data_IF_901823578769
#
_entry.id   IF_901823578769
#
_cell.length_a   1.000
_cell.length_b   1.000
_cell.length_c   1.000
_cell.angle_alpha   90.00
_cell.angle_beta   90.00
_cell.angle_gamma   90.00
#
_symmetry.space_group_name_H-M   'P 1'
#
loop_
_entity.id
_entity.type
_entity.pdbx_description
1 polymer ?
#
# COMPACT_ATOMS: atom_id res chain seq x y z
N UNK A 1 4.22 12.37 15.70
CA UNK A 1 5.12 11.30 15.40
C UNK A 1 6.32 11.02 15.93
N UNK A 2 6.93 9.63 16.05
CA UNK A 2 7.99 9.54 17.23
C UNK A 2 9.17 9.31 16.04
N UNK A 3 10.09 9.33 16.67
CA UNK A 3 11.65 9.13 16.31
C UNK A 3 12.06 7.71 16.47
N UNK A 4 12.29 7.03 15.06
CA UNK A 4 12.83 5.64 15.13
C UNK A 4 14.32 5.96 14.90
N UNK A 5 15.56 5.48 15.68
CA UNK A 5 16.55 5.30 14.59
C UNK A 5 17.12 6.68 13.79
N UNK A 6 16.59 7.80 14.10
CA UNK A 6 17.12 9.18 13.03
C UNK A 6 15.62 9.24 12.11
N UNK A 7 15.10 7.99 11.70
CA UNK A 7 13.90 8.36 11.28
C UNK A 7 12.25 9.41 11.91
N UNK A 8 11.86 9.98 11.21
CA UNK A 8 10.22 10.29 11.85
C UNK A 8 9.55 9.50 11.27
N UNK A 9 8.84 9.08 12.09
CA UNK A 9 7.56 7.51 11.60
C UNK A 9 5.89 8.79 12.44
N UNK A 10 4.69 8.11 11.97
CA UNK A 10 3.72 8.41 12.57
C UNK A 10 3.52 7.96 13.68
N UNK A 11 2.86 8.46 15.20
CA UNK A 11 2.73 7.88 16.02
C UNK A 11 2.12 6.48 16.04
N UNK A 12 0.75 6.47 15.09
CA UNK A 12 0.43 5.21 14.77
C UNK A 12 1.15 4.07 14.28
N UNK A 13 2.53 3.95 14.30
CA UNK A 13 3.58 3.16 14.13
C UNK A 13 3.81 1.91 15.00
N UNK A 14 3.83 2.57 16.31
CA UNK A 14 3.90 2.34 17.81
C UNK A 14 2.92 1.11 17.88
N UNK A 15 1.71 0.87 17.43
CA UNK A 15 0.52 0.29 17.07
C UNK A 15 0.94 -1.50 16.69
N UNK A 16 2.06 -1.27 15.20
CA UNK A 16 1.99 -2.19 14.36
C UNK A 16 3.52 -2.69 14.22
N UNK A 17 4.28 -1.62 15.14
CA UNK A 17 5.83 -2.15 15.32
C UNK A 17 6.60 -3.74 15.20
N UNK A 18 5.69 -4.25 16.24
CA UNK A 18 6.07 -5.45 16.43
C UNK A 18 6.01 -6.58 15.89
N UNK A 19 4.18 -6.63 14.94
CA UNK A 19 4.27 -7.70 13.99
C UNK A 19 4.98 -7.30 12.88
N UNK A 20 5.11 -5.83 12.60
CA UNK A 20 5.77 -5.99 11.22
C UNK A 20 7.52 -6.35 11.62
N UNK A 21 8.22 -5.85 12.89
CA UNK A 21 9.22 -6.44 12.67
C UNK A 21 9.61 -8.05 12.80
N UNK A 22 8.55 -8.87 13.59
CA UNK A 22 8.26 -10.43 13.72
C UNK A 22 7.42 -11.34 12.70
N UNK A 23 7.56 -10.27 11.20
CA UNK A 23 6.84 -10.73 10.34
C UNK A 23 7.70 -11.90 9.46
N UNK A 24 7.10 -13.21 9.48
CA UNK A 24 7.03 -14.30 8.75
C UNK A 24 7.96 -13.89 7.00
N UNK A 25 9.58 -13.96 6.84
CA UNK A 25 9.70 -13.77 5.85
C UNK A 25 9.70 -14.83 4.90
N UNK A 26 9.24 -14.56 3.69
CA UNK A 26 9.78 -16.24 2.93
C UNK A 26 10.55 -15.97 1.79
N UNK A 27 11.05 -17.00 1.70
CA UNK A 27 12.62 -16.78 0.09
C UNK A 27 11.66 -16.23 -1.02
N UNK A 28 10.87 -16.23 -1.51
CA UNK A 28 10.03 -15.99 -2.54
C UNK A 28 9.07 -14.51 -2.51
N UNK A 29 9.34 -13.91 -1.28
CA UNK A 29 8.70 -12.62 -0.99
C UNK A 29 10.16 -11.65 -2.10
N UNK A 30 9.21 -10.39 -2.66
CA UNK A 30 9.33 -9.44 -3.57
C UNK A 30 9.20 -8.21 -3.01
N UNK A 31 10.17 -7.19 -2.17
CA UNK A 31 10.15 -6.36 -2.04
C UNK A 31 9.90 -5.08 -2.69
N UNK A 32 9.61 -3.81 -2.70
CA UNK A 32 9.65 -2.82 -3.45
C UNK A 32 9.70 -2.02 -1.92
N UNK A 33 10.84 -1.42 -2.05
CA UNK A 33 11.36 -0.43 -0.84
C UNK A 33 12.05 0.62 -1.42
N UNK A 34 11.07 2.04 -1.29
CA UNK A 34 12.13 3.02 -1.57
C UNK A 34 11.32 4.77 -0.72
N UNK A 35 11.65 5.82 -0.65
CA UNK A 35 11.18 7.14 -0.06
C UNK A 35 10.17 7.43 -0.74
N UNK A 36 8.86 8.03 -0.33
CA UNK A 36 8.11 8.62 -0.50
C UNK A 36 7.74 9.10 -1.93
N UNK A 37 7.19 8.66 -3.18
CA UNK A 37 7.25 9.52 -4.14
C UNK A 37 7.95 9.43 -4.82
N UNK A 38 8.95 8.73 -4.65
CA UNK A 38 10.21 8.48 -5.66
C UNK A 38 10.13 6.86 -6.85
N UNK A 39 9.34 7.19 -6.97
CA UNK A 39 8.52 5.94 -8.45
C UNK A 39 7.93 4.71 -7.57
N UNK A 40 8.07 4.52 -7.03
CA UNK A 40 7.63 2.88 -6.33
C UNK A 40 6.54 2.39 -6.85
N UNK A 41 5.30 3.17 -7.52
CA UNK A 41 3.90 2.61 -7.80
C UNK A 41 4.19 1.80 -9.35
N UNK A 42 5.43 2.85 -10.31
CA UNK A 42 5.95 2.46 -11.20
C UNK A 42 6.88 1.28 -11.51
N UNK A 43 7.67 0.87 -10.50
CA UNK A 43 8.28 -0.06 -9.67
C UNK A 43 7.61 -1.58 -9.58
N UNK A 44 6.73 -1.27 -8.83
CA UNK A 44 6.06 -2.23 -8.39
C UNK A 44 4.93 -2.85 -9.91
N UNK A 45 4.96 -1.78 -10.72
CA UNK A 45 3.89 -2.20 -11.74
C UNK A 45 5.19 -3.48 -13.20
N UNK A 46 6.22 -2.45 -12.91
CA UNK A 46 7.44 -3.86 -13.80
C UNK A 46 7.76 -4.68 -13.04
N UNK A 47 7.85 -4.91 -11.77
CA UNK A 47 8.09 -6.39 -10.72
C UNK A 47 7.48 -7.06 -10.91
N UNK A 48 5.58 -6.56 -11.22
CA UNK A 48 4.83 -7.34 -11.01
C UNK A 48 4.73 -8.19 -12.54
N UNK A 49 4.86 -7.31 -13.49
CA UNK A 49 4.40 -8.54 -15.15
C UNK A 49 5.55 -8.94 -14.86
N UNK A 50 6.89 -8.58 -14.90
CA UNK A 50 8.00 -9.52 -14.84
C UNK A 50 7.94 -10.97 -13.85
N UNK A 51 7.81 -10.96 -12.57
CA UNK A 51 7.22 -12.08 -12.25
C UNK A 51 5.99 -12.56 -12.41
N UNK A 52 5.28 -12.21 -13.59
CA UNK A 52 4.26 -12.64 -14.20
C UNK A 52 4.11 -13.31 -15.34
N UNK A 53 4.96 -13.20 -16.06
CA UNK A 53 5.30 -13.68 -17.38
C UNK A 53 4.85 -12.79 -18.34
N UNK A 54 4.62 -11.63 -18.06
CA UNK A 54 4.49 -10.14 -18.71
C UNK A 54 2.43 -10.95 -18.67
N UNK A 55 2.04 -10.83 -17.89
CA UNK A 55 0.51 -11.17 -17.97
C UNK A 55 -0.02 -9.50 -17.81
N UNK A 56 -0.26 -8.76 -19.20
CA UNK A 56 -0.76 -7.50 -18.75
C UNK A 56 -2.65 -7.66 -18.29
N UNK A 57 -3.18 -8.35 -18.58
CA UNK A 57 -4.11 -8.68 -18.33
C UNK A 57 -4.72 -8.54 -16.94
N UNK A 58 -3.51 -9.65 -16.22
CA UNK A 58 -3.39 -9.77 -14.69
C UNK A 58 -3.29 -8.36 -14.00
N UNK A 59 -2.00 -7.84 -14.23
CA UNK A 59 -2.05 -6.78 -14.18
C UNK A 59 -2.72 -5.47 -14.09
N UNK A 60 -4.01 -5.52 -14.63
CA UNK A 60 -5.36 -4.42 -14.56
C UNK A 60 -5.54 -4.66 -12.98
N UNK A 61 -5.79 -5.92 -12.42
CA UNK A 61 -6.08 -6.03 -11.11
C UNK A 61 -5.73 -4.59 -10.23
N UNK A 62 -6.34 -4.46 -9.48
CA UNK A 62 -6.25 -3.09 -8.62
C UNK A 62 -4.58 -3.53 -7.61
N UNK A 63 -3.94 -2.46 -7.81
CA UNK A 63 -2.82 -2.60 -7.51
C UNK A 63 -2.38 -2.66 -5.95
N UNK A 64 -3.33 -2.98 -5.20
CA UNK A 64 -3.39 -3.27 -3.79
C UNK A 64 -3.95 -4.68 -3.24
N UNK A 65 -4.13 -5.43 -4.43
CA UNK A 65 -4.33 -6.78 -4.46
C UNK A 65 -3.27 -7.42 -4.67
N UNK A 66 -2.72 -6.57 -5.54
CA UNK A 66 -1.67 -7.46 -6.44
C UNK A 66 -0.02 -7.19 -5.27
N UNK A 67 0.00 -6.22 -4.59
CA UNK A 67 0.97 -5.40 -3.93
C UNK A 67 0.39 -5.08 -3.09
N UNK A 68 0.52 -5.84 -1.60
CA UNK A 68 0.39 -5.45 -0.09
C UNK A 68 1.23 -4.69 0.17
N UNK A 69 0.57 -2.99 0.99
CA UNK A 69 1.29 -2.12 1.34
C UNK A 69 1.02 -2.56 2.94
N UNK A 70 2.63 -2.47 3.61
CA UNK A 70 3.13 -2.45 4.74
C UNK A 70 3.11 -1.86 5.64
N UNK A 71 3.11 -0.77 4.94
CA UNK A 71 2.82 0.38 5.73
C UNK A 71 1.84 2.10 5.71
N UNK A 72 0.43 1.02 5.02
CA UNK A 72 -0.66 1.19 5.06
C UNK A 72 -0.73 1.37 6.17
N UNK A 73 -1.05 0.76 7.10
CA UNK A 73 -1.88 0.78 8.43
C UNK A 73 -1.83 2.42 8.94
N UNK A 74 -0.54 2.50 9.25
CA UNK A 74 0.02 3.42 9.83
C UNK A 74 0.64 4.63 9.47
N UNK A 75 -0.02 4.59 8.49
CA UNK A 75 0.46 6.10 7.32
C UNK A 75 -1.05 6.55 7.56
N UNK A 76 -1.65 5.92 7.16
CA UNK A 76 -3.42 6.14 6.89
C UNK A 76 -3.97 6.97 8.72
N UNK A 77 -4.35 7.60 9.48
CA UNK A 77 -5.14 8.18 10.59
C UNK A 77 -6.32 7.91 9.78
N UNK A 78 -7.39 7.01 10.70
CA UNK A 78 -8.68 6.45 10.76
C UNK A 78 -9.18 6.16 9.31
N UNK A 79 -8.45 5.10 8.51
CA UNK A 79 -8.76 4.29 7.71
C UNK A 79 -9.59 2.82 8.56
N UNK A 80 -10.56 2.92 8.85
CA UNK A 80 -10.81 1.40 9.08
C UNK A 80 -10.81 0.52 7.93
N UNK A 81 -9.96 -0.71 7.93
CA UNK A 81 -10.45 -1.64 6.79
C UNK A 81 -11.59 -1.49 6.21
N UNK A 82 -11.87 -0.73 4.70
CA UNK A 82 -13.22 -1.05 4.55
C UNK A 82 -12.74 -2.30 3.27
N UNK A 83 -13.84 -3.80 3.26
CA UNK A 83 -13.85 -4.51 2.51
C UNK A 83 -13.54 -4.07 1.37
N UNK A 84 -12.95 -5.11 0.26
CA UNK A 84 -12.99 -4.48 -0.99
C UNK A 84 -14.10 -4.37 -1.94
N UNK A 85 -14.83 -2.86 -2.11
CA UNK A 85 -15.50 -2.89 -2.94
C UNK A 85 -15.73 -4.15 -3.89
N UNK A 86 -17.48 -4.67 -3.66
CA UNK A 86 -17.50 -5.70 -4.44
C UNK A 86 -17.84 -5.41 -5.92
N UNK A 87 -17.76 -5.45 -6.72
CA UNK A 87 -17.69 -5.15 -7.92
C UNK A 87 -19.08 -5.19 -8.91
N UNK A 88 -19.71 -4.17 -8.10
CA UNK A 88 -21.66 -3.76 -8.15
C UNK A 88 -21.99 -2.40 -8.24
N UNK A 89 -21.23 -1.80 -6.80
CA UNK A 89 -22.23 -0.83 -6.67
C UNK A 89 -21.11 0.73 -7.23
N UNK A 90 -22.22 0.91 -8.23
CA UNK A 90 -21.66 2.38 -8.63
C UNK A 90 -22.16 3.20 -7.45
N UNK A 91 -21.31 4.08 -6.80
CA UNK A 91 -21.66 4.98 -5.43
C UNK A 91 -21.10 6.24 -6.62
N UNK A 92 -22.19 7.35 -6.21
CA UNK A 92 -22.50 8.95 -6.85
C UNK A 92 -20.96 9.45 -6.69
N UNK A 93 -20.35 10.26 -7.16
CA UNK A 93 -19.56 11.50 -6.54
C UNK A 93 -20.06 12.64 -5.92
N UNK A 94 -19.43 12.18 -4.31
CA UNK A 94 -19.73 12.88 -3.36
C UNK A 94 -18.93 14.59 -3.77
N UNK A 95 -20.11 15.41 -3.76
CA UNK A 95 -19.14 16.80 -4.52
C UNK A 95 -19.04 17.46 -3.01
N UNK A 96 -17.94 17.48 -3.31
CA UNK A 96 -16.42 18.11 -2.65
C UNK A 96 -16.54 19.45 -3.77
N UNK A 97 -16.94 20.45 -3.48
CA UNK A 97 -17.24 21.79 -3.79
C UNK A 97 -15.89 22.71 -3.35
N UNK A 98 -14.58 22.98 -3.91
CA UNK A 98 -13.60 23.75 -3.38
C UNK A 98 -13.92 25.14 -3.25
N UNK A 99 -13.45 25.54 -2.06
CA UNK A 99 -13.44 26.72 -2.04
C UNK A 99 -12.26 27.41 -2.49
N UNK A 100 -12.63 29.28 -2.52
CA UNK A 100 -12.47 29.37 -3.81
C UNK A 100 -11.50 29.73 -4.70
#
# INVERSE_FOLDING_TARGET
FVRCEGTLLPTSYKRVAEEILNLEVRDDDVWVCSFPKTGTTWTQEMVWCIGNDLDFEGAKVQHEVRFPFLDLEFLVDGVKYLPPRQTGEQSQPSAYEMPP
#
